data_IF_007542912504
#
_entry.id   IF_007542912504
#
_cell.length_a   1.000
_cell.length_b   1.000
_cell.length_c   1.000
_cell.angle_alpha   90.00
_cell.angle_beta   90.00
_cell.angle_gamma   90.00
#
_symmetry.space_group_name_H-M   'P 1'
#
loop_
_entity.id
_entity.type
_entity.pdbx_description
1 polymer ?
#
# COMPACT_ATOMS: atom_id res chain seq x y z
N UNK A 1 11.96 3.04 10.96
CA UNK A 1 12.17 2.07 11.35
C UNK A 1 12.14 0.98 9.58
N UNK A 2 13.31 0.41 9.41
CA UNK A 2 13.52 -0.11 7.87
C UNK A 2 13.44 -1.62 7.54
N UNK A 3 12.71 -2.16 7.10
CA UNK A 3 13.10 -3.52 7.14
C UNK A 3 13.74 -3.31 5.40
N UNK A 4 14.79 -4.04 5.30
CA UNK A 4 15.54 -3.98 3.98
C UNK A 4 16.56 -5.27 3.75
N UNK A 5 16.59 -6.22 4.59
CA UNK A 5 16.75 -7.94 4.59
C UNK A 5 16.03 -8.53 5.26
N UNK A 6 16.15 -10.02 5.45
CA UNK A 6 15.34 -11.16 6.11
C UNK A 6 15.21 -11.34 7.70
N UNK A 7 16.65 -10.86 8.04
CA UNK A 7 16.65 -10.92 9.49
C UNK A 7 15.89 -9.73 9.81
N UNK A 8 15.83 -8.57 9.60
CA UNK A 8 14.60 -7.39 10.08
C UNK A 8 13.21 -8.06 9.84
N UNK A 9 13.04 -8.72 8.76
CA UNK A 9 11.86 -8.87 8.50
C UNK A 9 11.13 -10.30 9.27
N UNK A 10 12.23 -11.23 9.77
CA UNK A 10 11.89 -12.33 10.87
C UNK A 10 11.93 -11.54 12.38
N UNK A 11 12.44 -10.49 12.69
CA UNK A 11 12.36 -9.75 13.64
C UNK A 11 10.85 -8.85 14.22
N UNK A 12 10.08 -8.43 12.80
CA UNK A 12 9.20 -7.85 12.59
C UNK A 12 8.06 -9.09 12.69
N UNK A 13 7.86 -10.23 12.37
CA UNK A 13 7.47 -11.08 12.52
C UNK A 13 7.35 -11.63 13.86
N UNK A 14 8.37 -11.73 14.52
CA UNK A 14 8.25 -12.72 15.85
C UNK A 14 7.65 -11.41 16.74
N UNK A 15 7.44 -10.24 16.44
CA UNK A 15 6.93 -8.90 17.01
C UNK A 15 5.12 -9.22 16.76
N UNK A 16 4.91 -10.34 16.11
CA UNK A 16 3.30 -10.05 16.01
C UNK A 16 2.69 -9.20 14.19
N UNK A 17 4.10 -8.07 13.56
CA UNK A 17 3.31 -7.80 12.90
C UNK A 17 2.91 -8.27 11.19
N UNK A 18 2.22 -8.45 11.81
CA UNK A 18 1.28 -8.91 10.41
C UNK A 18 1.15 -8.24 9.11
N UNK A 19 1.18 -7.47 9.02
CA UNK A 19 0.83 -6.00 7.79
C UNK A 19 1.66 -5.32 7.75
N UNK A 20 2.21 -5.05 6.42
CA UNK A 20 3.25 -3.69 6.05
C UNK A 20 2.68 -2.59 5.40
N UNK A 21 2.93 -1.13 6.27
CA UNK A 21 2.59 -0.17 5.68
C UNK A 21 3.73 0.53 5.33
N UNK A 22 3.84 1.06 4.01
CA UNK A 22 5.13 2.07 3.23
C UNK A 22 4.52 3.07 2.67
N UNK A 23 5.45 4.37 3.25
CA UNK A 23 4.65 5.48 2.71
C UNK A 23 5.45 5.17 1.36
N UNK A 24 5.10 6.59 0.09
CA UNK A 24 5.25 6.75 -1.22
C UNK A 24 6.69 7.42 -1.76
N UNK A 25 7.81 7.09 -0.55
CA UNK A 25 8.98 7.80 -0.66
C UNK A 25 10.16 6.78 -0.16
N UNK A 26 11.29 7.14 -0.81
CA UNK A 26 12.63 5.88 -0.28
C UNK A 26 12.55 6.78 1.12
N UNK A 27 13.02 6.00 2.17
CA UNK A 27 13.97 6.36 3.16
C UNK A 27 14.79 7.73 2.80
N UNK A 28 15.35 8.83 3.95
CA UNK A 28 15.92 10.26 3.54
C UNK A 28 15.15 10.64 2.54
N UNK A 29 14.19 10.62 2.32
CA UNK A 29 13.67 11.68 0.63
C UNK A 29 12.46 12.41 1.48
N UNK A 30 12.61 13.51 1.29
CA UNK A 30 11.40 14.42 2.01
C UNK A 30 10.12 14.64 0.71
N UNK A 31 10.09 14.01 -0.46
CA UNK A 31 9.01 14.09 -1.66
C UNK A 31 9.07 12.51 -1.73
N UNK A 32 7.52 12.43 -2.09
CA UNK A 32 6.54 11.31 -2.88
C UNK A 32 7.48 10.80 -4.04
N UNK A 33 7.70 9.45 -4.49
CA UNK A 33 8.35 8.85 -5.66
C UNK A 33 6.93 8.82 -6.63
N UNK A 34 6.22 8.04 -6.15
CA UNK A 34 4.81 7.58 -6.75
C UNK A 34 3.27 8.08 -6.04
N UNK A 35 2.36 7.66 -6.34
CA UNK A 35 1.01 8.01 -6.10
C UNK A 35 0.24 6.57 -6.00
N UNK A 36 -0.24 6.77 -5.04
CA UNK A 36 -1.56 5.57 -5.25
C UNK A 36 -3.36 6.35 -4.66
N UNK A 37 -3.45 5.53 -5.40
CA UNK A 37 -5.25 5.91 -5.59
C UNK A 37 -6.01 4.68 -4.56
N UNK A 38 -6.76 4.88 -3.55
CA UNK A 38 -7.68 3.63 -2.84
C UNK A 38 -8.97 3.78 -3.06
N UNK A 39 -9.65 2.80 -4.19
CA UNK A 39 -10.54 2.50 -4.65
C UNK A 39 -11.38 1.97 -3.63
N UNK A 40 -12.41 2.37 -2.89
CA UNK A 40 -13.22 2.18 -1.72
C UNK A 40 -14.91 1.82 -2.60
N UNK A 41 -15.44 0.92 -2.91
CA UNK A 41 -16.80 1.25 -3.45
C UNK A 41 -17.91 1.03 -2.29
N UNK A 42 -19.26 1.44 -2.58
CA UNK A 42 -20.03 1.69 -1.28
C UNK A 42 -20.18 0.84 -0.20
N UNK A 43 -20.35 -0.59 -0.69
CA UNK A 43 -20.59 -1.63 -0.44
C UNK A 43 -19.92 -2.92 -1.58
N UNK A 44 -19.99 -4.14 -0.87
CA UNK A 44 -19.60 -5.55 -2.18
C UNK A 44 -20.56 -5.67 -3.01
N UNK A 45 -21.67 -4.76 -3.09
CA UNK A 45 -22.70 -5.09 -4.40
C UNK A 45 -22.51 -3.69 -4.98
N UNK A 46 -21.86 -2.99 -4.92
CA UNK A 46 -21.49 -2.10 -5.66
C UNK A 46 -19.74 -2.21 -5.77
N UNK A 47 -19.02 -3.33 -6.17
CA UNK A 47 -17.10 -3.18 -6.68
C UNK A 47 -17.60 -3.36 -7.69
N UNK A 48 -18.45 -3.17 -8.54
CA UNK A 48 -18.08 -2.79 -10.10
C UNK A 48 -18.08 -1.84 -10.43
N UNK A 49 -17.95 -0.75 -9.15
CA UNK A 49 -18.05 0.92 -9.25
C UNK A 49 -16.54 1.44 -9.30
N UNK A 50 -15.82 0.20 -8.15
CA UNK A 50 -13.98 0.78 -8.45
C UNK A 50 -13.30 -0.29 -9.44
N UNK A 51 -13.84 -1.15 -9.95
CA UNK A 51 -13.94 -1.85 -11.22
C UNK A 51 -13.61 -0.99 -12.48
N UNK A 52 -14.67 0.15 -12.68
CA UNK A 52 -15.00 1.25 -13.83
C UNK A 52 -14.01 2.34 -12.92
N UNK A 53 -13.97 2.93 -11.95
CA UNK A 53 -13.33 3.91 -11.45
C UNK A 53 -11.76 3.53 -11.82
N UNK A 54 -10.98 2.49 -11.62
CA UNK A 54 -9.76 1.54 -12.26
C UNK A 54 -9.36 2.10 -13.04
N UNK A 55 -10.11 1.45 -14.04
CA UNK A 55 -10.34 1.61 -15.82
C UNK A 55 -10.16 2.55 -16.61
N UNK A 56 -11.20 3.79 -15.21
CA UNK A 56 -11.13 5.19 -16.23
C UNK A 56 -9.75 6.16 -15.70
N UNK A 57 -9.28 5.81 -14.53
CA UNK A 57 -8.17 6.50 -14.12
C UNK A 57 -6.91 5.59 -14.92
N UNK A 58 -7.08 4.55 -15.81
CA UNK A 58 -5.64 4.39 -16.56
C UNK A 58 -5.75 4.51 -18.37
N UNK A 59 -6.97 5.14 -18.27
CA UNK A 59 -6.84 5.91 -19.74
C UNK A 59 -6.39 6.86 -19.98
#
# INVERSE_FOLDING_TARGET
MLCNDIETLLWFGNQLALEFHAPFQKASKTRPDEIVLDLDPPSIEYFSLAIKAAQEIKR
#
